data_IF_028920430095
#
_entry.id   IF_028920430095
#
_cell.length_a   1.000
_cell.length_b   1.000
_cell.length_c   1.000
_cell.angle_alpha   90.00
_cell.angle_beta   90.00
_cell.angle_gamma   90.00
#
_symmetry.space_group_name_H-M   'P 1'
#
loop_
_entity.id
_entity.type
_entity.pdbx_description
1 polymer ?
#
# COMPACT_ATOMS: atom_id res chain seq x y z
N UNK A 1 -21.55 -33.59 17.68
CA UNK A 1 -21.68 -33.20 16.53
C UNK A 1 -21.77 -31.65 16.15
N UNK A 2 -22.45 -30.79 17.08
CA UNK A 2 -21.98 -29.19 17.59
C UNK A 2 -20.83 -29.20 18.08
N UNK A 3 -20.06 -29.57 18.77
CA UNK A 3 -19.31 -29.39 19.71
C UNK A 3 -17.82 -30.00 19.24
N UNK A 4 -17.83 -30.98 18.17
CA UNK A 4 -16.53 -30.84 17.47
C UNK A 4 -16.64 -30.16 16.37
N UNK A 5 -17.71 -29.74 15.32
CA UNK A 5 -17.66 -28.21 14.80
C UNK A 5 -17.13 -27.16 15.60
N UNK A 6 -17.86 -26.52 16.48
CA UNK A 6 -17.14 -25.50 17.52
C UNK A 6 -15.86 -25.73 17.64
N UNK A 7 -15.23 -27.20 18.17
CA UNK A 7 -14.20 -27.05 18.49
C UNK A 7 -12.86 -27.07 17.20
N UNK A 8 -13.29 -27.66 16.24
CA UNK A 8 -12.11 -27.63 15.04
C UNK A 8 -12.45 -26.10 14.58
N UNK A 9 -13.70 -25.31 14.77
CA UNK A 9 -13.68 -23.93 14.32
C UNK A 9 -13.03 -23.16 15.13
N UNK A 10 -12.53 -23.31 16.33
CA UNK A 10 -11.51 -23.09 17.79
C UNK A 10 -9.91 -23.42 17.58
N UNK A 11 -9.76 -24.37 17.14
CA UNK A 11 -8.62 -24.86 16.50
C UNK A 11 -8.22 -24.32 15.63
N UNK A 12 -8.60 -24.08 14.35
CA UNK A 12 -8.57 -23.29 13.25
C UNK A 12 -8.81 -21.97 13.50
N UNK A 13 -9.15 -21.14 14.51
CA UNK A 13 -8.94 -19.83 15.04
C UNK A 13 -7.54 -19.60 15.43
N UNK A 14 -7.11 -20.54 16.22
CA UNK A 14 -5.94 -20.54 17.35
C UNK A 14 -4.68 -20.77 16.62
N UNK A 15 -4.70 -21.50 14.91
CA UNK A 15 -3.87 -21.72 14.27
C UNK A 15 -3.56 -20.94 13.22
N UNK A 16 -4.44 -19.94 13.38
CA UNK A 16 -4.12 -19.14 11.89
C UNK A 16 -3.41 -17.88 12.05
N UNK A 17 -2.10 -18.02 11.26
CA UNK A 17 -1.09 -17.20 11.19
C UNK A 17 -1.66 -16.05 10.26
N UNK A 18 -1.69 -14.82 10.62
CA UNK A 18 -1.90 -13.27 9.97
C UNK A 18 -0.66 -12.78 10.07
N UNK A 19 -0.41 -12.57 8.82
CA UNK A 19 0.27 -11.32 8.35
C UNK A 19 -0.07 -9.76 7.96
N UNK A 20 -1.10 -9.55 7.55
CA UNK A 20 -1.85 -8.00 7.69
C UNK A 20 -2.87 -7.99 7.84
N UNK A 21 -3.34 -7.25 9.18
CA UNK A 21 -5.03 -6.74 9.41
C UNK A 21 -5.06 -5.52 9.89
N UNK A 22 -6.22 -5.10 9.39
CA UNK A 22 -6.56 -3.55 9.92
C UNK A 22 -7.61 -3.97 10.96
N UNK A 23 -7.99 -2.57 11.69
CA UNK A 23 -9.12 -2.32 12.51
C UNK A 23 -9.62 -1.06 13.11
N UNK A 24 -10.12 -0.37 13.34
CA UNK A 24 -10.61 0.67 14.04
C UNK A 24 -10.17 1.13 15.24
N UNK A 25 -10.33 2.75 15.84
CA UNK A 25 -10.29 2.83 16.83
C UNK A 25 -10.85 4.19 16.84
N UNK A 26 -11.77 4.52 17.42
CA UNK A 26 -12.66 5.58 17.79
C UNK A 26 -11.99 6.54 18.47
N UNK A 27 -11.85 7.79 18.33
CA UNK A 27 -11.08 9.42 18.44
C UNK A 27 -11.33 9.58 19.83
N UNK A 28 -12.67 9.29 20.43
CA UNK A 28 -13.48 9.72 21.79
C UNK A 28 -13.17 8.25 22.66
N UNK A 29 -12.26 7.27 22.04
CA UNK A 29 -12.02 6.27 23.28
C UNK A 29 -10.44 6.01 23.05
N UNK A 30 -9.41 7.07 23.06
CA UNK A 30 -8.64 7.30 23.15
C UNK A 30 -7.86 8.90 23.57
N UNK A 31 -6.68 8.62 24.11
CA UNK A 31 -6.21 9.59 24.50
C UNK A 31 -5.27 10.51 23.37
N UNK A 32 -5.29 11.96 23.50
CA UNK A 32 -4.68 12.41 22.38
C UNK A 32 -3.45 12.18 21.96
N UNK A 33 -2.43 11.40 22.93
CA UNK A 33 -1.42 10.75 22.62
C UNK A 33 -1.37 9.37 21.93
N UNK A 34 -2.40 9.01 21.40
CA UNK A 34 -2.90 8.17 20.78
C UNK A 34 -1.62 7.58 19.56
N UNK A 35 -1.60 8.89 18.88
CA UNK A 35 -1.03 8.28 17.62
C UNK A 35 0.36 7.89 18.03
N UNK A 36 0.97 8.75 18.57
CA UNK A 36 2.63 8.29 19.27
C UNK A 36 2.59 7.18 20.23
N UNK A 37 1.21 6.52 21.05
CA UNK A 37 1.67 5.26 20.65
C UNK A 37 1.57 4.26 20.09
N UNK A 38 0.89 4.44 18.87
CA UNK A 38 0.91 3.42 17.64
C UNK A 38 2.37 3.90 16.84
N UNK A 39 2.75 5.05 17.17
CA UNK A 39 4.07 4.91 16.12
C UNK A 39 4.91 4.15 16.77
N UNK A 40 4.99 4.51 18.34
CA UNK A 40 5.98 3.95 18.97
C UNK A 40 6.47 2.04 18.83
N UNK A 41 5.15 1.36 18.24
CA UNK A 41 5.28 0.01 18.18
C UNK A 41 6.36 -0.06 16.84
N UNK A 42 6.72 1.06 16.09
CA UNK A 42 7.55 0.34 14.95
C UNK A 42 7.28 -0.47 14.16
N UNK A 43 5.88 -0.46 13.76
CA UNK A 43 4.92 -1.46 12.81
C UNK A 43 4.97 -0.61 11.27
N UNK A 44 5.16 -1.85 10.04
CA UNK A 44 5.20 -1.00 8.80
C UNK A 44 3.40 -1.01 8.85
N UNK A 45 2.95 0.28 8.01
CA UNK A 45 1.62 0.18 8.00
C UNK A 45 0.91 1.62 7.49
N UNK A 46 -0.59 2.00 7.54
CA UNK A 46 -0.48 3.27 7.79
C UNK A 46 -2.28 3.44 8.49
N UNK A 47 -2.57 4.53 8.88
CA UNK A 47 -3.64 5.03 9.24
C UNK A 47 -4.30 6.24 8.75
N UNK A 48 -5.34 5.76 8.97
CA UNK A 48 -6.49 7.49 8.26
C UNK A 48 -7.17 7.98 9.16
N UNK A 49 -7.50 9.35 9.60
CA UNK A 49 -8.81 9.78 10.26
C UNK A 49 -10.16 10.05 9.21
N UNK A 50 -11.34 9.12 9.46
CA UNK A 50 -12.39 9.45 8.67
C UNK A 50 -13.69 9.91 9.86
N UNK A 51 -14.09 11.00 9.83
CA UNK A 51 -14.68 11.94 9.57
C UNK A 51 -16.14 12.35 9.24
N UNK A 52 -16.11 11.79 7.87
CA UNK A 52 -17.39 12.35 7.16
C UNK A 52 -17.69 11.03 6.09
N UNK A 53 -17.68 9.62 6.72
CA UNK A 53 -18.39 8.45 6.73
C UNK A 53 -19.59 8.82 7.02
N UNK A 54 -20.80 7.87 6.12
CA UNK A 54 -22.29 7.54 6.52
C UNK A 54 -22.58 6.34 6.59
N UNK A 55 -23.47 6.04 7.40
CA UNK A 55 -24.27 4.94 8.09
C UNK A 55 -25.27 4.90 6.52
N UNK A 56 -25.64 3.52 6.27
CA UNK A 56 -26.75 2.91 4.97
C UNK A 56 -27.72 4.06 5.39
N UNK A 57 -28.48 4.12 6.80
CA UNK A 57 -29.58 5.51 7.26
C UNK A 57 -29.52 6.78 7.04
N UNK A 58 -27.97 6.87 6.36
CA UNK A 58 -27.86 8.24 6.15
C UNK A 58 -27.59 9.51 6.92
N UNK A 59 -26.95 8.23 8.42
CA UNK A 59 -26.51 9.20 9.62
C UNK A 59 -24.62 9.16 9.96
N UNK A 60 -24.22 10.07 10.39
CA UNK A 60 -22.84 10.27 10.09
C UNK A 60 -22.43 8.74 11.09
N UNK A 61 -20.90 8.32 10.61
CA UNK A 61 -20.50 7.59 11.43
C UNK A 61 -19.68 7.86 12.42
N UNK A 62 -19.53 7.45 13.35
CA UNK A 62 -18.64 8.14 14.65
C UNK A 62 -17.27 8.21 14.50
N UNK A 63 -16.33 8.98 14.21
CA UNK A 63 -15.69 9.90 13.51
C UNK A 63 -14.18 8.55 13.92
N UNK A 64 -13.36 8.15 13.06
CA UNK A 64 -12.81 6.83 13.74
C UNK A 64 -11.07 6.86 13.29
N UNK A 65 -10.43 6.64 13.48
CA UNK A 65 -9.15 6.05 12.70
C UNK A 65 -9.41 4.53 12.39
N UNK A 66 -9.23 4.28 10.42
CA UNK A 66 -8.98 3.20 9.89
C UNK A 66 -7.31 3.01 10.22
N UNK A 67 -7.00 2.09 10.88
CA UNK A 67 -5.20 1.11 10.67
C UNK A 67 -4.89 -0.13 10.29
N UNK A 68 -4.07 0.01 9.39
CA UNK A 68 -3.80 -1.16 8.21
C UNK A 68 -2.40 -1.49 8.95
N UNK A 69 -2.18 -2.68 9.29
CA UNK A 69 -1.12 -3.21 9.49
C UNK A 69 -0.09 -4.58 8.70
N UNK A 70 0.82 -4.21 8.29
CA UNK A 70 1.61 -5.10 7.17
C UNK A 70 2.58 -5.76 8.40
N UNK A 71 3.00 -6.61 8.98
CA UNK A 71 4.01 -7.60 9.70
C UNK A 71 4.86 -8.10 8.65
N UNK A 72 6.40 -8.00 9.27
CA UNK A 72 7.31 -8.44 8.29
C UNK A 72 6.92 -10.17 8.65
N UNK A 73 6.75 -10.48 9.71
CA UNK A 73 6.33 -11.99 9.93
C UNK A 73 4.68 -12.14 10.22
N UNK A 74 4.40 -13.69 10.24
CA UNK A 74 2.90 -13.73 10.55
C UNK A 74 2.54 -14.18 11.96
N UNK A 75 1.70 -13.19 12.99
CA UNK A 75 1.46 -13.92 14.33
C UNK A 75 0.23 -14.04 14.69
N UNK A 76 0.43 -15.23 15.51
CA UNK A 76 -1.06 -15.54 16.01
C UNK A 76 -2.65 -15.13 16.28
N UNK A 77 -3.66 -15.27 15.87
CA UNK A 77 -5.00 -14.36 16.47
C UNK A 77 -4.69 -13.51 17.49
N UNK A 78 -4.39 -14.48 18.75
CA UNK A 78 -4.09 -14.10 19.91
C UNK A 78 -3.06 -12.64 20.73
N UNK A 79 -1.73 -12.69 19.35
CA UNK A 79 -1.04 -11.67 19.85
C UNK A 79 -1.67 -10.18 19.12
N UNK A 80 -1.89 -10.55 17.68
CA UNK A 80 -2.95 -9.54 17.26
C UNK A 80 -3.65 -9.01 18.13
N UNK A 81 -4.98 -9.71 18.94
CA UNK A 81 -5.93 -9.79 19.39
C UNK A 81 -5.60 -8.19 20.57
N UNK A 82 -4.25 -9.20 21.10
CA UNK A 82 -3.61 -8.10 22.40
C UNK A 82 -3.04 -6.74 21.90
N UNK A 83 -2.15 -7.00 20.56
CA UNK A 83 -1.60 -5.31 20.34
C UNK A 83 -3.24 -4.49 19.86
N UNK A 84 -3.89 -5.32 18.97
CA UNK A 84 -4.93 -4.10 18.73
C UNK A 84 -5.54 -3.47 19.99
N UNK A 85 -5.85 -4.63 21.42
CA UNK A 85 -6.94 -4.43 22.42
C UNK A 85 -5.74 -2.86 22.93
N UNK A 86 -4.27 -3.04 23.07
CA UNK A 86 -3.47 -2.25 23.72
C UNK A 86 -3.72 -0.90 23.51
N UNK A 87 -3.82 -0.73 21.24
CA UNK A 87 -4.10 0.09 21.01
C UNK A 87 -5.06 0.71 20.35
N UNK A 88 -5.88 0.11 21.62
CA UNK A 88 -7.05 1.13 21.59
C UNK A 88 -8.37 0.81 20.31
N UNK A 89 -8.48 -0.24 19.99
CA UNK A 89 -9.05 -0.89 19.19
C UNK A 89 -10.46 -1.43 19.58
N UNK A 90 -11.54 -0.96 18.66
CA UNK A 90 -12.93 -1.37 19.27
C UNK A 90 -13.22 -2.90 19.70
N UNK A 91 -13.36 -2.78 20.53
CA UNK A 91 -12.77 -4.48 21.52
C UNK A 91 -12.38 -5.20 20.94
N UNK A 92 -11.17 -5.00 20.95
CA UNK A 92 -9.86 -5.87 19.99
C UNK A 92 -10.41 -6.61 18.58
N UNK A 93 -11.19 -5.89 18.03
CA UNK A 93 -11.94 -6.81 17.29
C UNK A 93 -11.02 -5.76 15.91
N UNK A 94 -10.18 -6.98 14.89
CA UNK A 94 -9.40 -6.28 13.87
C UNK A 94 -10.02 -7.68 12.62
N UNK A 95 -9.76 -6.89 11.25
CA UNK A 95 -10.46 -7.89 10.23
C UNK A 95 -8.61 -8.52 9.46
N UNK A 96 -8.23 -9.54 9.35
CA UNK A 96 -7.52 -9.94 8.66
C UNK A 96 -7.43 -9.42 7.19
N UNK A 97 -6.37 -9.22 6.59
CA UNK A 97 -6.15 -8.61 5.18
C UNK A 97 -5.72 -9.86 4.45
N UNK A 98 -6.47 -9.88 3.02
CA UNK A 98 -6.02 -10.86 2.53
C UNK A 98 -4.64 -9.79 0.97
N UNK A 99 -5.35 -8.75 1.02
CA UNK A 99 -4.64 -7.46 0.20
C UNK A 99 -4.85 -6.48 0.35
N UNK A 100 -3.13 -6.52 0.54
CA UNK A 100 -3.07 -5.21 0.85
C UNK A 100 -3.01 -4.15 0.28
N UNK A 101 -2.83 -4.16 -1.16
CA UNK A 101 -3.49 -3.55 -1.83
C UNK A 101 -5.13 -2.76 -1.89
N UNK A 102 -5.61 -3.64 -1.78
CA UNK A 102 -7.20 -3.63 -1.49
C UNK A 102 -7.52 -2.43 -0.81
N UNK A 103 -7.00 -2.80 0.31
CA UNK A 103 -6.99 -2.57 1.88
C UNK A 103 -6.78 -1.18 2.02
N UNK A 104 -5.88 -0.91 1.62
CA UNK A 104 -4.70 0.35 1.18
C UNK A 104 -6.01 2.12 0.49
N UNK A 105 -6.22 0.98 -1.09
CA UNK A 105 -7.05 1.95 -1.62
C UNK A 105 -8.40 2.12 -0.47
N UNK A 106 -8.70 1.11 -0.02
CA UNK A 106 -10.54 1.46 0.82
C UNK A 106 -9.76 2.29 1.97
N UNK A 107 -8.67 2.93 2.11
CA UNK A 107 -8.38 3.55 3.20
C UNK A 107 -8.84 4.64 2.81
N UNK A 108 -8.73 5.55 1.49
CA UNK A 108 -9.44 6.69 1.16
C UNK A 108 -10.37 6.42 -0.19
N UNK A 109 -11.19 5.22 0.35
CA UNK A 109 -12.69 4.50 -0.37
C UNK A 109 -12.00 4.65 -2.03
N UNK A 110 -10.89 4.60 -2.57
CA UNK A 110 -10.61 5.01 -3.99
C UNK A 110 -11.05 4.16 -5.07
N UNK A 111 -12.14 3.18 -4.30
CA UNK A 111 -12.56 2.24 -5.79
C UNK A 111 -14.26 2.12 -4.74
N UNK A 112 -14.62 2.69 -3.91
CA UNK A 112 -15.81 3.01 -3.13
C UNK A 112 -16.45 4.22 -3.54
N UNK A 113 -17.15 4.31 -5.24
CA UNK A 113 -17.39 5.63 -5.40
C UNK A 113 -18.95 6.53 -4.84
N UNK A 114 -19.86 5.34 -3.46
CA UNK A 114 -20.70 5.50 -2.56
C UNK A 114 -20.40 5.92 -1.40
N UNK A 115 -19.15 6.08 -1.50
CA UNK A 115 -18.33 6.76 0.05
C UNK A 115 -17.64 7.66 -0.34
N UNK A 116 -17.72 8.73 0.40
CA UNK A 116 -16.92 9.89 1.35
C UNK A 116 -15.22 9.83 0.90
N UNK A 117 -14.56 10.00 -0.62
CA UNK A 117 -13.49 9.96 -1.06
C UNK A 117 -12.44 10.76 -0.03
N UNK A 118 -11.68 10.31 0.45
CA UNK A 118 -10.59 10.72 1.44
C UNK A 118 -9.09 11.30 0.47
N UNK A 119 -8.41 12.29 1.14
CA UNK A 119 -7.20 12.74 0.46
C UNK A 119 -6.18 11.45 0.71
N UNK A 120 -5.60 11.42 -0.43
CA UNK A 120 -4.10 10.43 -0.43
C UNK A 120 -3.10 10.86 0.73
N UNK A 121 -2.94 12.18 0.73
CA UNK A 121 -1.97 12.63 1.09
C UNK A 121 -2.64 12.99 2.81
N UNK A 122 -3.84 12.49 3.46
CA UNK A 122 -4.24 13.01 4.95
C UNK A 122 -3.51 10.99 5.40
N UNK A 123 -3.50 10.21 4.60
CA UNK A 123 -2.67 9.09 4.96
C UNK A 123 -1.16 9.02 5.31
N UNK A 124 -1.06 8.82 6.90
CA UNK A 124 -0.01 8.63 7.64
C UNK A 124 0.94 7.33 7.26
N UNK A 125 1.69 7.04 6.75
CA UNK A 125 2.51 5.69 6.55
C UNK A 125 3.20 5.73 8.35
N UNK A 126 3.94 4.31 8.33
CA UNK A 126 4.00 4.16 9.46
C UNK A 126 5.29 3.26 8.88
N UNK A 127 6.85 3.04 9.97
CA UNK A 127 8.09 1.85 9.51
C UNK A 127 7.87 2.52 7.90
N UNK A 128 8.75 1.59 7.34
CA UNK A 128 9.35 1.78 6.07
C UNK A 128 7.98 1.44 5.02
N UNK A 129 6.73 1.79 5.62
CA UNK A 129 5.92 1.31 4.50
C UNK A 129 5.99 2.91 3.95
N UNK A 130 5.24 2.65 2.39
CA UNK A 130 5.04 3.48 1.75
C UNK A 130 3.56 3.67 1.19
N UNK A 131 2.73 4.74 1.37
CA UNK A 131 1.54 4.19 1.16
C UNK A 131 1.05 4.60 -0.66
N UNK A 132 1.95 5.07 -1.28
CA UNK A 132 1.69 5.26 -2.89
C UNK A 132 2.00 4.22 -3.37
N UNK A 133 2.89 3.37 -2.83
CA UNK A 133 3.25 1.92 -3.37
C UNK A 133 2.19 1.05 -3.59
N UNK A 134 1.54 1.11 -2.43
CA UNK A 134 0.79 -0.12 -1.71
C UNK A 134 -0.87 0.71 -2.54
N UNK A 135 -1.21 1.40 -2.74
CA UNK A 135 -2.33 2.10 -3.96
C UNK A 135 -1.85 2.23 -5.29
N UNK A 136 -0.67 1.81 -6.02
CA UNK A 136 -0.50 1.63 -7.32
C UNK A 136 -1.70 0.02 -7.57
N UNK A 137 -2.20 0.65 -8.79
CA UNK A 137 -2.35 -0.87 -9.26
C UNK A 137 -1.79 -0.96 -10.89
N UNK A 138 -1.67 -2.12 -11.44
CA UNK A 138 -1.37 -2.66 -12.44
C UNK A 138 -1.09 -2.07 -13.88
N UNK A 139 -2.48 -1.32 -13.66
CA UNK A 139 -2.71 -0.46 -14.78
C UNK A 139 -1.88 0.72 -14.81
N UNK A 140 -1.50 1.37 -13.66
CA UNK A 140 -0.81 2.76 -13.37
C UNK A 140 0.67 2.16 -13.48
N UNK A 141 1.48 1.38 -13.02
CA UNK A 141 2.50 1.06 -13.33
C UNK A 141 3.02 0.42 -14.98
N UNK A 142 2.13 0.17 -15.75
CA UNK A 142 2.15 -0.02 -17.10
C UNK A 142 2.00 1.25 -17.58
N UNK A 143 1.16 2.13 -17.58
CA UNK A 143 1.08 3.47 -17.77
C UNK A 143 2.33 3.77 -17.72
N UNK A 144 3.17 4.09 -16.50
CA UNK A 144 4.53 5.13 -16.25
C UNK A 144 5.39 4.08 -16.50
N UNK A 145 5.63 2.71 -17.30
CA UNK A 145 6.08 2.52 -18.10
C UNK A 145 6.19 2.56 -19.13
N UNK A 146 5.48 3.12 -19.90
CA UNK A 146 5.02 3.76 -21.23
C UNK A 146 5.31 5.26 -21.69
N UNK A 147 5.67 6.01 -20.53
CA UNK A 147 5.87 7.39 -20.40
C UNK A 147 7.55 7.36 -20.30
N UNK A 148 7.67 5.94 -19.29
CA UNK A 148 9.17 6.21 -19.66
C UNK A 148 10.12 5.91 -20.58
N UNK A 149 9.11 4.76 -21.41
CA UNK A 149 9.68 4.08 -22.71
C UNK A 149 9.68 5.65 -23.59
N UNK A 150 8.35 6.27 -23.93
CA UNK A 150 8.20 7.52 -24.58
C UNK A 150 9.11 8.81 -24.22
N UNK A 151 9.97 8.98 -23.03
CA UNK A 151 10.75 9.81 -22.56
C UNK A 151 12.31 9.51 -23.34
N UNK A 152 12.65 8.14 -22.76
CA UNK A 152 13.93 7.64 -23.28
C UNK A 152 13.55 7.97 -24.96
N UNK A 153 12.42 7.50 -25.75
CA UNK A 153 12.63 7.22 -27.16
C UNK A 153 12.72 9.46 -27.43
N UNK A 154 12.24 10.01 -26.80
CA UNK A 154 12.35 11.87 -27.12
C UNK A 154 13.39 12.57 -27.22
N UNK A 155 14.09 12.08 -25.62
CA UNK A 155 15.15 12.65 -25.30
C UNK A 155 16.58 12.16 -25.71
N UNK A 156 16.60 9.96 -26.41
CA UNK A 156 17.03 9.75 -26.82
C UNK A 156 18.34 9.18 -25.93
N UNK A 157 17.57 8.91 -24.88
CA UNK A 157 18.69 8.45 -23.75
C UNK A 157 18.62 6.91 -23.77
N UNK A 158 20.29 6.79 -24.29
CA UNK A 158 20.88 5.25 -24.31
C UNK A 158 21.59 4.76 -23.00
N UNK A 159 21.88 5.12 -22.04
CA UNK A 159 22.44 5.26 -20.84
C UNK A 159 21.28 4.58 -19.60
N UNK A 160 20.71 3.58 -18.88
CA UNK A 160 20.06 3.12 -17.95
C UNK A 160 20.62 4.05 -16.69
N UNK A 161 21.58 4.19 -17.14
CA UNK A 161 22.29 5.47 -15.74
C UNK A 161 21.90 6.39 -15.47
N UNK A 162 21.83 7.22 -16.81
CA UNK A 162 21.27 8.66 -16.79
C UNK A 162 19.77 8.25 -16.70
N UNK A 163 19.27 7.39 -17.29
CA UNK A 163 17.78 7.42 -16.49
C UNK A 163 17.07 7.40 -15.36
N UNK A 164 18.08 6.61 -14.59
CA UNK A 164 18.07 6.82 -12.94
C UNK A 164 18.24 7.49 -12.17
N UNK A 165 19.77 8.64 -12.53
CA UNK A 165 20.27 10.21 -12.25
C UNK A 165 18.56 10.81 -12.07
N UNK A 166 18.49 10.92 -14.05
CA UNK A 166 17.14 12.05 -13.80
C UNK A 166 16.15 11.59 -13.16
N UNK A 167 15.51 9.72 -12.53
CA UNK A 167 14.77 9.52 -11.79
C UNK A 167 14.49 10.00 -10.58
N UNK A 168 15.93 9.87 -10.09
CA UNK A 168 16.49 9.86 -8.43
C UNK A 168 16.06 11.34 -8.28
N UNK A 169 16.28 12.74 -9.23
CA UNK A 169 16.36 14.17 -8.85
C UNK A 169 14.91 14.48 -9.52
N UNK A 170 14.50 14.21 -10.59
CA UNK A 170 13.11 14.44 -10.82
C UNK A 170 11.48 13.49 -11.08
N UNK A 171 11.94 12.21 -10.32
CA UNK A 171 10.59 11.46 -10.86
C UNK A 171 11.03 10.17 -10.10
N UNK A 172 10.86 10.38 -9.22
CA UNK A 172 10.83 9.49 -7.80
C UNK A 172 9.41 8.22 -7.89
N UNK A 173 8.34 8.61 -8.38
CA UNK A 173 7.38 7.73 -8.88
C UNK A 173 8.16 6.91 -10.40
N UNK A 174 8.49 6.97 -10.89
CA UNK A 174 9.82 6.54 -12.27
C UNK A 174 10.76 5.43 -11.94
N UNK A 175 11.65 5.89 -10.53
CA UNK A 175 12.43 5.19 -9.51
C UNK A 175 11.76 3.86 -9.18
N UNK A 176 10.81 4.34 -8.86
CA UNK A 176 9.88 3.14 -7.88
C UNK A 176 9.62 2.05 -8.88
N UNK A 177 9.00 2.89 -9.56
CA UNK A 177 8.72 1.51 -11.17
C UNK A 177 10.12 0.58 -11.62
N UNK A 178 10.62 1.27 -11.74
CA UNK A 178 12.00 0.99 -11.79
C UNK A 178 13.44 -0.07 -11.22
N UNK A 179 12.46 -0.08 -10.04
CA UNK A 179 13.27 -0.94 -8.94
C UNK A 179 12.98 -1.85 -8.88
N UNK A 180 11.72 -1.99 -9.60
CA UNK A 180 11.09 -3.87 -9.53
C UNK A 180 10.78 -4.14 -10.77
N UNK A 181 10.55 -5.52 -11.73
CA UNK A 181 10.37 -6.24 -12.63
C UNK A 181 10.21 -5.59 -14.12
N UNK A 182 9.98 -4.21 -13.80
CA UNK A 182 9.61 -3.29 -14.80
C UNK A 182 11.07 -2.49 -15.21
N UNK A 183 12.18 -2.32 -14.35
CA UNK A 183 13.38 -1.96 -15.06
C UNK A 183 13.76 -2.82 -15.82
N UNK A 184 13.59 -4.31 -15.94
CA UNK A 184 14.50 -4.94 -16.92
C UNK A 184 14.39 -5.07 -17.80
N UNK A 185 12.73 -4.41 -18.55
CA UNK A 185 11.91 -4.14 -19.46
C UNK A 185 12.61 -3.00 -19.75
N UNK A 186 13.02 -1.71 -19.14
CA UNK A 186 13.28 -0.89 -19.65
C UNK A 186 15.04 -0.66 -20.39
N UNK A 187 15.18 -1.39 -19.31
CA UNK A 187 17.14 -1.71 -19.38
C UNK A 187 16.92 -2.40 -20.28
N UNK A 188 16.61 -3.30 -21.28
CA UNK A 188 16.04 -3.89 -22.77
C UNK A 188 15.77 -3.06 -23.75
N UNK A 189 14.67 -2.20 -23.22
CA UNK A 189 14.19 -1.23 -24.22
C UNK A 189 15.48 -0.92 -24.88
N UNK A 190 16.56 0.04 -23.41
CA UNK A 190 17.50 1.43 -23.99
C UNK A 190 18.59 0.59 -24.79
N UNK A 191 18.90 -0.49 -24.47
CA UNK A 191 20.30 -1.46 -25.00
C UNK A 191 19.82 -1.50 -26.40
N UNK A 192 18.38 -2.16 -26.66
CA UNK A 192 18.03 -2.19 -28.34
C UNK A 192 17.97 -1.17 -29.34
N UNK A 193 17.34 0.25 -28.26
CA UNK A 193 17.36 1.28 -29.38
C UNK A 193 18.72 1.63 -29.44
N UNK A 194 19.98 1.82 -28.60
CA UNK A 194 21.15 2.10 -29.04
C UNK A 194 21.63 1.22 -29.99
N UNK A 195 21.28 0.10 -30.11
CA UNK A 195 21.78 -0.68 -31.26
C UNK A 195 20.91 -0.17 -32.47
N UNK A 196 19.96 -0.10 -32.38
CA UNK A 196 18.91 0.19 -33.32
C UNK A 196 19.36 1.88 -34.38
N UNK A 197 19.47 2.59 -33.36
CA UNK A 197 20.32 3.84 -33.99
C UNK A 197 21.39 3.90 -34.57
N UNK A 198 22.82 3.14 -33.79
CA UNK A 198 24.03 2.85 -34.50
C UNK A 198 24.13 2.57 -35.38
N UNK A 199 23.31 1.33 -36.01
CA UNK A 199 23.18 0.74 -37.33
C UNK A 199 22.45 1.72 -38.69
N UNK A 200 21.52 2.29 -37.99
CA UNK A 200 20.89 3.13 -38.83
C UNK A 200 22.17 4.77 -39.19
N UNK A 201 22.83 5.12 -38.49
CA UNK A 201 24.10 5.81 -38.86
C UNK A 201 25.05 5.48 -39.41
N UNK A 202 25.23 4.46 -39.29
CA UNK A 202 26.89 3.54 -39.62
C UNK A 202 26.41 2.89 -41.44
N UNK A 203 25.56 2.49 -41.28
CA UNK A 203 25.17 1.41 -42.61
C UNK A 203 24.44 1.92 -43.35
N UNK A 204 23.43 3.19 -43.33
CA UNK A 204 22.04 3.44 -44.28
C UNK A 204 23.19 5.21 -44.62
N UNK A 205 24.15 5.73 -44.35
CA UNK A 205 24.62 7.06 -45.27
C UNK A 205 25.24 6.15 -46.50
#
# INVERSE_FOLDING_TARGET
MWIETAVRRFKLEVNNKIRNFAFIVYKDSVSDEWENLLLDQCLNGHYIFHDKDVNPDGTMKKPHFHVLIALDGPKSYNSIKRLVTYLGGANGVFQEVNSLRGYARYLCHLDNPDKHRYDVNDVISMGNADYTLYIQTDKDKRTIVKDIIKFCRENKIYSYANLLDYCIEYRDDWFTVLNGYNGQVIRDYIKSRYWTDFFYKHFNS
#
